data_IF_138867744174
#
_entry.id   IF_138867744174
#
_cell.length_a   1.000
_cell.length_b   1.000
_cell.length_c   1.000
_cell.angle_alpha   90.00
_cell.angle_beta   90.00
_cell.angle_gamma   90.00
#
_symmetry.space_group_name_H-M   'P 1'
#
loop_
_entity.id
_entity.type
_entity.pdbx_description
1 polymer ?
#
# COMPACT_ATOMS: atom_id res chain seq x y z
N UNK A 1 -3.89 19.46 9.64
CA UNK A 1 -3.61 19.62 8.12
C UNK A 1 -4.82 18.64 7.54
N UNK A 2 -5.10 19.03 6.66
CA UNK A 2 -6.99 18.62 6.40
C UNK A 2 -6.09 17.66 5.01
N UNK A 3 -6.95 16.31 4.89
CA UNK A 3 -6.63 15.55 4.08
C UNK A 3 -6.69 15.99 2.50
N UNK A 4 -6.08 15.56 1.68
CA UNK A 4 -6.66 16.13 -0.22
C UNK A 4 -6.89 15.07 -0.55
N UNK A 5 -7.36 15.27 -2.08
CA UNK A 5 -7.73 14.32 -3.39
C UNK A 5 -5.75 14.35 -3.17
N UNK A 6 -5.37 13.06 -4.31
CA UNK A 6 -4.43 13.45 -4.64
C UNK A 6 -4.62 14.12 -6.72
N UNK A 7 -3.24 14.90 -6.88
CA UNK A 7 -3.91 15.65 -7.86
C UNK A 7 -3.77 14.44 -9.29
N UNK A 8 -4.82 14.81 -10.48
CA UNK A 8 -5.00 14.08 -11.76
C UNK A 8 -3.79 13.41 -12.06
N UNK A 9 -3.89 12.07 -12.29
CA UNK A 9 -3.54 11.06 -12.87
C UNK A 9 -2.13 10.29 -12.00
N UNK A 10 -2.43 10.92 -10.59
CA UNK A 10 -1.26 10.72 -9.55
C UNK A 10 -2.73 9.46 -8.71
N UNK A 11 -1.27 8.57 -7.84
CA UNK A 11 -2.17 7.16 -6.78
C UNK A 11 -1.10 8.03 -5.89
N UNK A 12 -2.06 7.95 -4.39
CA UNK A 12 -1.34 8.01 -3.21
C UNK A 12 -1.41 6.79 -2.09
N UNK A 13 -0.30 6.79 -1.29
CA UNK A 13 -0.29 6.02 -0.47
C UNK A 13 -0.63 6.53 1.06
N UNK A 14 -1.70 6.11 1.83
CA UNK A 14 -1.96 6.38 3.05
C UNK A 14 -1.59 5.86 3.93
N UNK A 15 -0.66 5.47 4.30
CA UNK A 15 0.14 4.80 5.73
C UNK A 15 -0.48 4.71 7.01
N UNK A 16 -0.18 3.97 8.08
CA UNK A 16 -0.42 3.96 9.42
C UNK A 16 0.20 3.14 10.37
N UNK A 17 1.10 3.56 11.64
CA UNK A 17 1.86 2.78 12.14
C UNK A 17 1.16 2.36 13.66
N UNK A 18 0.71 1.31 14.52
CA UNK A 18 -0.48 1.78 15.32
C UNK A 18 0.60 0.81 16.30
N UNK A 19 0.91 0.79 17.89
CA UNK A 19 1.17 0.10 18.56
C UNK A 19 0.18 -0.35 19.71
N UNK A 20 -0.09 -1.68 20.30
CA UNK A 20 -1.00 -1.56 21.15
C UNK A 20 -0.43 -3.28 21.89
N UNK A 21 -0.78 -2.83 22.98
CA UNK A 21 -0.51 -4.22 23.82
C UNK A 21 1.19 -4.96 23.44
N UNK A 22 2.43 -3.86 23.42
CA UNK A 22 3.64 -4.07 22.65
C UNK A 22 3.81 -5.03 21.49
N UNK A 23 2.51 -4.60 20.65
CA UNK A 23 2.16 -5.93 19.56
C UNK A 23 2.05 -4.20 18.52
N UNK A 24 3.32 -3.81 17.42
CA UNK A 24 3.06 -3.21 16.52
C UNK A 24 2.56 -3.98 15.15
N UNK A 25 1.57 -3.32 14.77
CA UNK A 25 0.93 -3.18 13.69
C UNK A 25 1.19 -2.12 12.30
N UNK A 26 1.13 -2.42 11.17
CA UNK A 26 1.52 -1.55 10.50
C UNK A 26 0.81 -1.55 8.62
N UNK A 27 0.18 -0.79 7.93
CA UNK A 27 -0.28 -0.65 7.03
C UNK A 27 -0.90 0.43 6.02
N UNK A 28 -1.12 0.28 5.30
CA UNK A 28 -1.55 1.52 3.97
C UNK A 28 -2.95 1.25 2.88
N UNK A 29 -3.28 2.29 2.30
CA UNK A 29 -4.27 2.41 1.81
C UNK A 29 -3.58 2.89 0.25
N UNK A 30 -3.52 2.20 -0.69
CA UNK A 30 -3.44 3.16 -2.20
C UNK A 30 -4.76 3.70 -2.37
N UNK A 31 -5.00 4.96 -2.78
CA UNK A 31 -5.83 6.23 -3.52
C UNK A 31 -5.62 6.43 -4.65
N UNK A 32 -6.49 6.74 -5.68
CA UNK A 32 -6.52 7.35 -7.08
C UNK A 32 -6.70 8.51 -6.56
N UNK A 33 -6.95 8.96 -8.34
CA UNK A 33 -7.38 10.54 -8.38
C UNK A 33 -8.38 10.75 -7.88
N UNK A 34 -9.71 10.40 -7.46
CA UNK A 34 -10.89 10.34 -7.25
C UNK A 34 -11.19 9.93 -5.21
N UNK A 35 -10.07 9.46 -4.94
CA UNK A 35 -9.46 9.19 -3.78
C UNK A 35 -10.21 8.46 -3.02
N UNK A 36 -10.45 7.21 -4.65
CA UNK A 36 -11.25 5.97 -4.01
C UNK A 36 -10.23 4.73 -3.86
N UNK A 37 -10.57 4.08 -3.01
CA UNK A 37 -9.12 2.86 -2.64
C UNK A 37 -9.24 1.97 -3.57
N UNK A 38 -8.00 1.45 -3.75
CA UNK A 38 -7.68 0.74 -4.72
C UNK A 38 -7.12 -0.49 -4.40
N UNK A 39 -6.23 -0.37 -3.54
CA UNK A 39 -5.44 -1.47 -2.43
C UNK A 39 -5.04 -1.10 -0.95
N UNK A 40 -5.19 -2.10 -0.43
CA UNK A 40 -5.36 -2.25 1.11
C UNK A 40 -3.97 -3.18 1.44
N UNK A 41 -3.31 -3.15 2.13
CA UNK A 41 -2.75 -3.64 2.65
C UNK A 41 -2.20 -3.42 4.83
N UNK A 42 -2.16 -4.58 4.95
CA UNK A 42 -1.87 -4.65 6.62
C UNK A 42 -1.61 -5.48 6.92
N UNK A 43 -0.07 -5.68 7.90
CA UNK A 43 0.53 -7.00 8.57
C UNK A 43 0.99 -6.83 10.14
N UNK A 44 1.52 -7.80 10.52
CA UNK A 44 2.00 -7.41 12.11
C UNK A 44 3.55 -6.85 11.61
N UNK A 45 4.01 -5.75 12.70
CA UNK A 45 5.65 -5.61 12.62
C UNK A 45 5.88 -5.91 13.81
N UNK A 46 7.16 -6.50 13.79
CA UNK A 46 8.37 -5.98 14.24
C UNK A 46 9.11 -4.90 14.80
N UNK A 47 8.26 -3.98 15.04
CA UNK A 47 8.78 -2.64 15.48
C UNK A 47 8.70 -2.40 16.92
N UNK A 48 9.68 -1.69 17.22
CA UNK A 48 9.10 -1.47 18.75
C UNK A 48 8.33 -0.76 19.13
N UNK A 49 7.82 0.50 18.49
CA UNK A 49 6.97 1.51 18.19
C UNK A 49 5.84 1.63 16.97
N UNK A 50 5.26 3.06 17.19
CA UNK A 50 3.99 3.33 16.46
C UNK A 50 5.16 4.02 15.15
N UNK A 51 6.14 4.91 15.26
CA UNK A 51 6.54 5.60 13.86
C UNK A 51 7.71 4.37 13.33
N UNK A 52 8.21 3.55 13.99
CA UNK A 52 8.77 2.48 13.46
C UNK A 52 8.16 1.39 12.79
N UNK A 53 7.12 1.31 13.24
CA UNK A 53 5.75 0.69 12.25
C UNK A 53 5.24 1.06 11.32
N UNK A 54 4.67 2.41 11.45
CA UNK A 54 5.07 3.16 10.20
C UNK A 54 5.91 3.58 8.97
N UNK A 55 6.82 3.69 9.43
CA UNK A 55 8.16 3.56 8.34
C UNK A 55 8.37 2.43 7.92
N UNK A 56 8.08 1.14 8.42
CA UNK A 56 8.06 0.03 7.67
C UNK A 56 6.81 -0.29 6.49
N UNK A 57 5.50 0.27 6.84
CA UNK A 57 4.57 0.17 6.24
C UNK A 57 4.88 0.87 4.98
N UNK A 58 5.65 2.34 4.98
CA UNK A 58 6.19 3.11 3.99
C UNK A 58 6.88 2.53 3.34
N UNK A 59 8.43 1.35 3.39
CA UNK A 59 8.62 0.60 2.91
C UNK A 59 8.43 0.27 1.96
N UNK A 60 6.68 -0.94 2.80
CA UNK A 60 5.83 -2.14 1.47
C UNK A 60 5.17 -1.48 0.72
N UNK A 61 5.14 -0.13 0.97
CA UNK A 61 3.95 0.88 0.43
C UNK A 61 5.19 1.14 -1.18
N UNK A 62 6.29 1.11 -0.77
CA UNK A 62 7.42 1.43 -1.73
C UNK A 62 7.61 -0.12 -2.98
N UNK A 63 7.88 -0.95 -2.44
CA UNK A 63 7.92 -2.56 -2.86
C UNK A 63 6.17 -2.59 -3.33
N UNK A 64 5.22 -2.10 -3.49
CA UNK A 64 3.69 -2.14 -4.29
C UNK A 64 4.09 -1.44 -4.83
N UNK A 65 4.44 -0.07 -4.90
CA UNK A 65 4.97 0.82 -6.06
C UNK A 65 5.41 0.37 -7.38
N UNK A 66 6.65 -0.12 -6.94
CA UNK A 66 7.75 -1.50 -8.13
C UNK A 66 7.00 -1.88 -8.64
N UNK A 67 5.98 -3.33 -8.13
CA UNK A 67 5.32 -4.32 -8.00
C UNK A 67 4.34 -3.81 -9.24
N UNK A 68 3.66 -2.20 -8.64
CA UNK A 68 2.34 -1.86 -9.90
C UNK A 68 3.06 -1.21 -10.93
N UNK A 69 4.45 -0.54 -10.85
CA UNK A 69 5.10 0.05 -12.13
C UNK A 69 5.02 -1.26 -12.85
N UNK A 70 6.06 -2.10 -12.42
CA UNK A 70 5.96 -3.40 -13.36
C UNK A 70 5.05 -3.94 -13.75
N UNK A 71 4.03 -4.11 -13.32
CA UNK A 71 2.87 -4.65 -13.78
C UNK A 71 2.38 -3.64 -14.80
N UNK A 72 1.94 -2.44 -15.07
CA UNK A 72 1.75 -1.65 -15.41
C UNK A 72 2.18 -1.55 -16.60
N UNK A 73 4.01 -1.26 -16.94
CA UNK A 73 4.84 -1.75 -17.71
C UNK A 73 4.64 -2.90 -18.57
N UNK A 74 4.17 -3.99 -17.70
CA UNK A 74 4.52 -5.17 -18.86
C UNK A 74 2.80 -5.72 -18.95
N UNK A 75 1.96 -4.55 -18.69
CA UNK A 75 0.42 -4.75 -19.08
C UNK A 75 0.29 -4.31 -20.55
N UNK A 76 1.35 -3.02 -20.69
CA UNK A 76 1.14 -2.69 -21.72
C UNK A 76 1.76 -3.61 -22.80
N UNK A 77 2.65 -4.75 -22.63
CA UNK A 77 2.79 -5.62 -23.59
C UNK A 77 2.50 -6.63 -23.72
N UNK A 78 1.34 -6.92 -22.99
CA UNK A 78 0.64 -8.07 -23.03
C UNK A 78 -0.39 -8.52 -22.43
N UNK A 79 -1.98 -8.43 -22.39
CA UNK A 79 -3.06 -8.33 -21.52
C UNK A 79 -3.09 -9.60 -20.77
N UNK A 80 -3.32 -9.36 -19.37
CA UNK A 80 -3.68 -10.22 -18.35
C UNK A 80 -2.24 -10.63 -17.78
N UNK A 81 -2.14 -10.47 -16.81
CA UNK A 81 -1.72 -11.49 -15.73
C UNK A 81 -2.30 -11.29 -13.81
N UNK A 82 -2.11 -12.19 -13.40
CA UNK A 82 -3.55 -12.24 -12.54
C UNK A 82 -2.39 -12.71 -10.85
N UNK A 83 -2.96 -11.56 -10.00
CA UNK A 83 -1.85 -11.81 -8.42
C UNK A 83 -0.75 -11.80 -8.19
N UNK A 84 0.14 -10.94 -8.00
CA UNK A 84 1.53 -11.01 -6.98
C UNK A 84 1.21 -11.01 -5.48
N UNK A 85 1.64 -11.91 -5.24
CA UNK A 85 1.69 -12.24 -3.45
C UNK A 85 3.31 -11.88 -3.45
N UNK A 86 3.38 -10.51 -2.50
CA UNK A 86 5.13 -10.90 -1.85
C UNK A 86 4.72 -10.27 -0.40
N UNK A 87 5.65 -11.06 0.37
CA UNK A 87 5.37 -11.09 1.97
C UNK A 87 4.94 -10.19 2.96
N UNK A 88 4.40 -10.21 3.91
CA UNK A 88 4.22 -9.47 4.95
C UNK A 88 3.09 -8.30 4.67
N UNK A 89 1.94 -9.19 4.49
CA UNK A 89 0.69 -8.60 4.67
C UNK A 89 -0.41 -8.46 3.62
N UNK A 90 -1.66 -9.09 3.89
CA UNK A 90 -2.60 -10.04 2.75
C UNK A 90 -2.75 -8.24 2.22
N UNK A 91 -2.45 -8.19 0.67
CA UNK A 91 -3.11 -7.12 -0.30
C UNK A 91 -4.38 -7.03 -0.91
N UNK A 92 -5.22 -7.14 -0.41
CA UNK A 92 -6.60 -6.37 -1.14
C UNK A 92 -6.82 -5.56 -2.07
N UNK A 93 -6.81 -6.29 -3.35
CA UNK A 93 -7.42 -5.16 -4.95
C UNK A 93 -8.56 -5.90 -5.08
N UNK A 94 -9.15 -5.07 -4.91
CA UNK A 94 -10.87 -5.05 -4.93
C UNK A 94 -10.79 -4.39 -6.68
N UNK A 95 -11.23 -4.96 -7.24
CA UNK A 95 -11.63 -4.86 -8.64
C UNK A 95 -13.18 -4.47 -8.61
N UNK A 96 -13.76 -3.36 -9.03
CA UNK A 96 -15.12 -3.19 -9.49
C UNK A 96 -15.22 -3.25 -10.77
#
# INVERSE_FOLDING_TARGET
MSWRFPPRGWLKFNVCGVVFEAKARGGGVLRDEDGEARALFSGPSEAKDAKLAELKSIGVALELYEVVLFWLLCIQFRGFCRVGFIGFGRVYCMMQ
#
